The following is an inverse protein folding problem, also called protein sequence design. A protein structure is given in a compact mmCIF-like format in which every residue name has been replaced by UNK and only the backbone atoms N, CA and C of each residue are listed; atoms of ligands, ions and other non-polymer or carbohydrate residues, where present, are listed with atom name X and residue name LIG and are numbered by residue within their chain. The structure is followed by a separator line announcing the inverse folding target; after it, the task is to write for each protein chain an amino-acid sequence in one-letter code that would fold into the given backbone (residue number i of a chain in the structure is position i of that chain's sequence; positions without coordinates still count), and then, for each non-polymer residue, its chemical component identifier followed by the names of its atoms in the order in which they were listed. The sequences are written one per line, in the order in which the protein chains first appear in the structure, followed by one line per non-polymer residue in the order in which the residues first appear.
data_IF_611971990004
#
_entry.id   IF_611971990004
#
_cell.length_a   1.000
_cell.length_b   1.000
_cell.length_c   1.000
_cell.angle_alpha   90.00
_cell.angle_beta   90.00
_cell.angle_gamma   90.00
#
_symmetry.space_group_name_H-M   'P 1'
#
loop_
_entity.id
_entity.type
_entity.pdbx_description
1 polymer ?
#
# COMPACT_ATOMS: atom_id res chain seq x y z
N UNK A 1 -30.56 -4.02 -1.47
CA UNK A 1 -29.26 -3.35 -1.27
C UNK A 1 -28.37 -3.30 -2.45
N UNK A 2 -28.12 -2.54 -2.58
CA UNK A 2 -26.75 -2.23 -3.59
C UNK A 2 -26.02 -2.77 -3.49
N UNK A 3 -25.57 -3.85 -4.46
CA UNK A 3 -24.11 -5.10 -4.22
C UNK A 3 -23.36 -3.69 -4.56
N UNK A 4 -22.52 -3.32 -3.77
CA UNK A 4 -21.27 -3.04 -3.26
C UNK A 4 -20.08 -3.50 -3.74
N UNK A 5 -20.10 -4.49 -4.62
CA UNK A 5 -19.37 -5.63 -5.17
C UNK A 5 -18.36 -5.29 -6.17
N UNK A 6 -17.12 -5.48 -6.11
CA UNK A 6 -15.93 -5.26 -7.16
C UNK A 6 -15.06 -6.51 -7.71
N UNK A 7 -14.85 -6.55 -8.14
CA UNK A 7 -13.76 -7.69 -8.99
C UNK A 7 -12.47 -7.49 -8.50
N UNK A 8 -11.97 -6.47 -8.13
CA UNK A 8 -10.81 -5.95 -7.72
C UNK A 8 -10.89 -4.83 -6.63
N UNK A 9 -10.41 -5.23 -5.59
CA UNK A 9 -10.14 -4.08 -4.75
C UNK A 9 -8.64 -3.76 -4.36
N UNK A 10 -8.56 -2.58 -4.42
CA UNK A 10 -7.18 -2.18 -4.00
C UNK A 10 -6.92 -1.24 -2.45
N UNK A 11 -5.67 -1.60 -1.83
CA UNK A 11 -6.14 -1.12 -0.43
C UNK A 11 -4.97 -0.30 -0.22
N UNK A 12 -4.72 1.09 -0.32
CA UNK A 12 -3.75 1.85 -0.43
C UNK A 12 -3.45 2.68 -1.67
N UNK A 13 -3.10 4.03 -1.48
CA UNK A 13 -2.94 4.92 -2.47
C UNK A 13 -1.98 5.24 -2.68
N UNK A 14 -0.55 4.85 -2.25
CA UNK A 14 0.60 4.94 -2.71
C UNK A 14 1.37 4.57 -3.61
N UNK A 15 2.74 4.41 -4.77
CA UNK A 15 3.21 3.88 -5.54
C UNK A 15 2.54 2.65 -6.29
N UNK A 16 2.61 1.54 -4.82
CA UNK A 16 2.58 0.48 -5.55
C UNK A 16 0.31 0.16 -5.85
N UNK A 17 -0.14 0.81 -5.15
CA UNK A 17 -1.90 0.78 -4.95
C UNK A 17 -2.87 1.73 -6.34
N UNK A 18 -1.57 2.86 -6.82
CA UNK A 18 -1.78 3.35 -8.01
C UNK A 18 -1.43 2.79 -9.04
N UNK A 19 -0.32 2.28 -9.25
CA UNK A 19 0.68 1.26 -10.28
C UNK A 19 -0.72 0.33 -10.24
N UNK A 20 -1.23 -0.45 -9.37
CA UNK A 20 -1.82 -2.01 -9.48
C UNK A 20 -3.38 -1.15 -10.05
N UNK A 21 -3.74 -0.15 -9.62
CA UNK A 21 -4.97 0.51 -10.43
C UNK A 21 -4.80 0.99 -11.43
N UNK A 22 -3.58 1.22 -12.29
CA UNK A 22 -3.53 1.62 -13.44
C UNK A 22 -3.68 0.66 -14.60
N UNK A 23 -2.66 -0.72 -14.05
CA UNK A 23 -2.89 -2.22 -14.88
C UNK A 23 -3.74 -2.64 -14.57
N UNK A 24 -4.78 -3.04 -13.46
CA UNK A 24 -5.98 -3.14 -13.25
C UNK A 24 -6.97 -3.10 -14.16
N UNK A 25 -7.08 -1.47 -14.16
CA UNK A 25 -7.81 -0.22 -14.25
C UNK A 25 -7.67 -0.97 -16.08
N UNK A 26 -6.51 -1.06 -17.09
CA UNK A 26 -6.33 -1.16 -18.70
C UNK A 26 -6.61 -2.43 -18.43
N UNK A 27 -6.50 -3.56 -18.18
CA UNK A 27 -7.47 -4.92 -18.05
C UNK A 27 -8.68 -4.78 -17.62
N UNK A 28 -9.57 -3.69 -18.11
CA UNK A 28 -10.92 -3.42 -17.80
C UNK A 28 -11.93 -3.99 -16.19
N UNK A 29 -11.04 -4.28 -15.46
CA UNK A 29 -11.26 -5.02 -13.93
C UNK A 29 -12.11 -3.84 -13.29
N UNK A 30 -11.70 -3.00 -13.78
CA UNK A 30 -12.64 -1.60 -13.33
C UNK A 30 -12.38 -1.57 -11.84
N UNK A 31 -10.89 -1.62 -11.53
CA UNK A 31 -10.65 -1.44 -9.60
C UNK A 31 -10.74 -0.34 -8.99
N UNK A 32 -11.36 -0.87 -7.39
CA UNK A 32 -11.54 -0.11 -6.38
C UNK A 32 -10.19 0.27 -5.54
N UNK A 33 -10.17 1.78 -5.93
CA UNK A 33 -8.49 1.97 -4.54
C UNK A 33 -9.57 2.50 -3.24
N UNK A 34 -9.46 2.21 -2.24
CA UNK A 34 -9.23 3.03 -1.05
C UNK A 34 -8.35 3.11 -0.26
N UNK A 35 -8.01 4.93 -0.31
CA UNK A 35 -7.34 5.48 -0.09
C UNK A 35 -6.06 5.55 1.09
N UNK A 36 -7.01 5.00 2.02
CA UNK A 36 -6.81 5.42 3.68
C UNK A 36 -6.89 6.99 4.17
N UNK A 37 -6.15 7.04 5.69
CA UNK A 37 -6.03 7.96 5.91
C UNK A 37 -5.30 9.05 5.90
N UNK A 38 -4.13 8.96 4.40
CA UNK A 38 -2.89 9.00 3.74
C UNK A 38 -3.22 9.22 2.18
N UNK A 39 -4.06 9.85 1.88
CA UNK A 39 -3.98 9.34 0.16
C UNK A 39 -2.49 9.99 -0.36
N UNK A 40 -2.24 8.91 -1.07
CA UNK A 40 -1.19 9.46 -2.01
C UNK A 40 0.40 8.77 -0.99
N UNK A 41 0.02 8.17 0.01
CA UNK A 41 1.16 7.38 1.09
C UNK A 41 2.33 8.48 1.50
N UNK A 42 3.56 7.88 2.04
CA UNK A 42 4.69 8.36 2.58
C UNK A 42 5.11 9.70 1.25
N UNK A 43 4.79 9.55 0.39
CA UNK A 43 5.37 10.49 -0.80
C UNK A 43 4.92 12.10 -0.64
N UNK A 44 3.60 11.88 0.32
CA UNK A 44 2.85 13.28 0.26
C UNK A 44 3.77 14.07 1.05
N UNK A 45 4.62 13.44 1.97
CA UNK A 45 5.27 14.67 3.49
C UNK A 45 6.87 14.47 2.81
N UNK A 46 7.15 14.11 1.79
CA UNK A 46 8.48 14.94 1.29
C UNK A 46 8.26 15.98 -0.09
N UNK A 47 9.13 16.66 0.21
CA UNK A 47 9.52 17.97 -0.80
C UNK A 47 9.43 17.59 -2.08
N UNK A 48 10.88 17.10 -2.07
CA UNK A 48 11.34 16.61 -3.66
C UNK A 48 11.58 15.00 -3.80
N UNK A 49 11.58 14.44 -4.98
CA UNK A 49 11.88 13.20 -5.87
C UNK A 49 12.85 13.33 -6.40
N UNK A 50 14.24 12.93 -6.17
CA UNK A 50 14.96 13.04 -7.68
C UNK A 50 15.67 11.77 -8.09
N UNK A 51 14.85 10.47 -7.32
CA UNK A 51 15.15 9.32 -7.75
C UNK A 51 13.97 8.31 -8.15
N UNK A 52 13.05 8.92 -8.12
CA UNK A 52 11.78 8.05 -9.32
C UNK A 52 12.13 8.64 -10.82
N UNK A 53 12.56 7.39 -11.66
CA UNK A 53 13.12 7.68 -12.86
C UNK A 53 12.12 8.23 -14.08
N UNK A 54 12.20 9.09 -14.83
CA UNK A 54 11.38 9.55 -15.73
C UNK A 54 11.21 11.57 -15.37
N UNK A 55 11.93 12.20 -14.38
CA UNK A 55 11.67 13.17 -13.92
C UNK A 55 13.18 13.63 -13.74
N UNK A 56 13.86 13.97 -14.96
CA UNK A 56 15.33 14.92 -15.00
C UNK A 56 15.12 15.43 -13.94
N UNK A 57 14.46 16.64 -14.00
CA UNK A 57 14.61 17.97 -12.63
C UNK A 57 13.97 17.35 -11.39
N UNK A 58 13.55 16.25 -11.48
CA UNK A 58 13.00 15.77 -10.14
C UNK A 58 11.50 15.94 -10.24
N UNK A 59 10.72 16.01 -9.22
CA UNK A 59 9.21 16.10 -9.14
C UNK A 59 9.21 16.46 -7.56
N UNK A 60 7.75 17.18 -7.32
CA UNK A 60 7.42 16.96 -5.98
C UNK A 60 6.91 16.19 -5.31
N UNK A 61 6.75 15.24 -4.39
CA UNK A 61 6.21 14.29 -3.73
C UNK A 61 5.10 13.88 -3.55
N UNK A 62 4.00 15.21 -3.33
CA UNK A 62 2.52 15.15 -4.07
C UNK A 62 1.85 15.84 -5.16
N UNK A 63 3.17 15.64 -6.43
CA UNK A 63 2.47 16.17 -7.74
C UNK A 63 2.85 14.79 -7.94
N UNK A 64 4.06 13.84 -7.86
CA UNK A 64 4.05 12.49 -8.20
C UNK A 64 2.95 12.12 -7.92
N UNK A 65 2.18 11.78 -6.64
CA UNK A 65 1.29 10.96 -6.42
C UNK A 65 0.12 11.68 -7.33
N UNK A 66 -0.28 12.68 -7.55
CA UNK A 66 -1.92 13.12 -7.97
C UNK A 66 -1.45 13.00 -9.67
N UNK A 67 -0.46 12.77 -10.43
CA UNK A 67 0.14 12.53 -11.24
C UNK A 67 -0.26 10.93 -11.59
N UNK A 68 0.14 10.09 -10.88
CA UNK A 68 -0.43 8.53 -11.00
C UNK A 68 -1.52 8.37 -10.51
N UNK A 69 -2.45 9.23 -9.64
CA UNK A 69 -3.76 9.01 -9.61
C UNK A 69 -4.45 9.46 -10.71
N UNK A 70 -4.05 10.63 -11.10
CA UNK A 70 -5.21 11.28 -12.55
C UNK A 70 -4.84 9.92 -13.55
N UNK A 71 -3.75 9.32 -14.07
CA UNK A 71 -3.81 8.26 -14.62
C UNK A 71 -4.15 6.72 -14.50
N UNK A 72 -4.38 6.71 -13.29
CA UNK A 72 -5.06 5.48 -12.85
C UNK A 72 -7.22 5.67 -13.24
N UNK A 73 -7.54 6.89 -12.73
CA UNK A 73 -8.76 7.15 -13.03
C UNK A 73 -9.21 7.66 -14.36
N UNK A 74 -8.08 7.84 -14.98
CA UNK A 74 -7.92 8.28 -16.71
C UNK A 74 -8.27 6.90 -17.15
N UNK A 75 -7.71 5.36 -17.01
CA UNK A 75 -8.58 4.15 -17.36
C UNK A 75 -9.63 3.61 -16.61
N UNK A 76 -10.22 4.40 -15.66
CA UNK A 76 -11.53 4.18 -15.37
C UNK A 76 -11.52 3.30 -13.56
N UNK A 77 -10.65 2.95 -13.04
CA UNK A 77 -10.44 3.59 -11.91
C UNK A 77 -10.83 4.02 -10.98
N UNK A 78 -11.21 3.62 -9.63
CA UNK A 78 -12.22 4.76 -8.81
C UNK A 78 -11.13 4.72 -7.67
N UNK A 79 -11.76 5.78 -7.12
CA UNK A 79 -11.09 6.10 -5.36
C UNK A 79 -12.05 6.63 -4.70
N UNK A 80 -11.91 6.05 -3.28
CA UNK A 80 -12.57 6.42 -2.63
C UNK A 80 -11.82 6.79 -1.32
N UNK A 81 -11.88 7.72 -0.79
CA UNK A 81 -10.90 8.48 0.54
C UNK A 81 -11.82 8.02 1.84
N UNK A 82 -11.28 6.62 1.76
CA UNK A 82 -11.77 6.21 3.41
C UNK A 82 -11.06 4.99 3.51
N UNK A 83 -10.77 4.61 4.82
CA UNK A 83 -9.91 3.41 5.24
C UNK A 83 -10.67 2.34 4.84
N UNK A 84 -10.05 1.07 4.66
CA UNK A 84 -10.09 -0.32 5.28
C UNK A 84 -10.08 -0.36 7.15
N UNK A 85 -11.31 -0.52 7.29
CA UNK A 85 -11.02 -1.30 9.31
C UNK A 85 -11.06 -2.48 9.48
N UNK A 86 -11.87 -3.66 8.66
CA UNK A 86 -12.00 -4.77 9.10
C UNK A 86 -12.04 -5.50 7.46
N UNK A 87 -11.48 -6.71 7.63
CA UNK A 87 -11.45 -7.39 6.18
C UNK A 87 -11.76 -8.94 6.91
N UNK A 88 -12.50 -9.91 6.10
CA UNK A 88 -12.62 -11.29 6.33
C UNK A 88 -12.11 -12.31 4.98
N UNK A 89 -11.53 -12.51 4.98
CA UNK A 89 -10.37 -13.36 4.00
C UNK A 89 -11.00 -14.72 3.61
N UNK A 90 -11.73 -15.19 4.83
CA UNK A 90 -12.02 -16.81 5.16
C UNK A 90 -12.87 -17.41 3.92
N UNK A 91 -13.74 -16.29 3.73
CA UNK A 91 -14.72 -16.58 2.43
C UNK A 91 -14.81 -16.49 1.36
N UNK A 92 -15.46 -16.38 0.17
CA UNK A 92 -15.42 -15.66 -1.28
C UNK A 92 -17.08 -15.34 -1.33
N UNK A 93 -17.55 -14.25 -2.34
CA UNK A 93 -16.17 -13.14 -2.13
C UNK A 93 -15.39 -12.57 -0.71
N UNK A 94 -14.64 -11.76 -0.75
CA UNK A 94 -14.01 -11.19 0.38
C UNK A 94 -14.57 -10.05 0.93
N UNK A 95 -14.83 -9.87 2.19
CA UNK A 95 -15.52 -8.86 2.59
C UNK A 95 -14.48 -8.39 3.17
N UNK A 96 -14.67 -6.94 3.17
CA UNK A 96 -14.04 -5.66 3.25
C UNK A 96 -15.30 -4.44 4.33
N UNK A 97 -14.45 -3.80 5.15
CA UNK A 97 -15.82 -2.81 5.45
C UNK A 97 -14.51 -1.44 5.28
N UNK A 98 -14.92 -0.25 4.74
CA UNK A 98 -14.66 0.56 4.66
C UNK A 98 -15.59 1.64 5.78
N UNK A 99 -15.37 2.08 7.18
CA UNK A 99 -15.85 2.81 7.73
C UNK A 99 -17.00 2.00 7.82
N UNK A 100 -18.18 2.62 7.97
CA UNK A 100 -19.69 1.76 8.14
C UNK A 100 -20.37 1.53 6.66
N UNK A 101 -19.39 1.32 6.02
CA UNK A 101 -19.67 0.74 4.42
C UNK A 101 -19.06 -0.92 4.11
N UNK A 102 -19.65 -1.54 4.22
CA UNK A 102 -19.63 -3.27 3.50
C UNK A 102 -19.49 -3.05 2.08
N UNK A 103 -18.23 -4.06 1.69
CA UNK A 103 -17.68 -3.98 0.73
C UNK A 103 -17.72 -5.29 0.02
N UNK A 104 -17.71 -5.82 -1.22
CA UNK A 104 -16.80 -7.30 -1.21
C UNK A 104 -16.32 -7.20 -2.32
N UNK A 105 -15.37 -8.58 -2.30
CA UNK A 105 -14.25 -8.49 -3.37
C UNK A 105 -13.86 -9.73 -3.80
N UNK A 106 -13.88 -9.95 -5.14
CA UNK A 106 -13.60 -11.36 -5.93
C UNK A 106 -11.67 -11.28 -5.62
N UNK A 107 -10.89 -10.23 -5.55
CA UNK A 107 -9.54 -9.98 -5.45
C UNK A 107 -9.53 -9.17 -4.88
N UNK A 108 -8.41 -8.94 -3.67
CA UNK A 108 -8.17 -7.88 -2.84
C UNK A 108 -6.39 -7.75 -3.08
N UNK A 109 -5.91 -6.33 -3.80
CA UNK A 109 -4.47 -5.79 -3.41
C UNK A 109 -4.16 -5.08 -2.33
N UNK A 110 -3.06 -5.33 -1.59
CA UNK A 110 -3.08 -5.13 -0.14
C UNK A 110 -1.43 -3.82 -1.04
N UNK A 111 -1.32 -2.88 0.04
CA UNK A 111 -0.55 -1.88 -0.69
C UNK A 111 -0.19 -0.95 0.47
N UNK A 112 -0.95 -0.78 1.64
CA UNK A 112 -1.07 -0.22 2.83
C UNK A 112 0.40 0.42 2.90
N UNK A 113 1.56 -0.17 2.53
CA UNK A 113 3.28 0.22 2.77
C UNK A 113 3.20 -0.19 4.21
N UNK A 114 3.94 1.08 4.29
CA UNK A 114 4.17 1.05 6.06
C UNK A 114 4.46 3.00 6.75
N UNK A 115 4.91 2.82 7.75
CA UNK A 115 4.97 4.07 8.57
C UNK A 115 6.19 4.56 9.64
N UNK A 116 7.05 5.26 9.30
CA UNK A 116 7.97 5.89 10.01
C UNK A 116 7.92 5.47 11.73
N UNK A 117 8.59 5.07 12.04
CA UNK A 117 8.65 4.27 13.86
C UNK A 117 9.11 6.08 14.55
N UNK A 118 8.77 6.47 15.13
CA UNK A 118 8.87 7.88 15.73
C UNK A 118 9.41 7.51 17.00
N UNK A 119 10.35 7.94 18.03
CA UNK A 119 11.44 7.53 19.50
C UNK A 119 10.39 8.09 20.30
N UNK A 120 9.38 8.42 20.19
CA UNK A 120 8.04 8.81 21.62
C UNK A 120 8.81 9.15 22.65
N UNK A 121 10.02 9.28 23.10
CA UNK A 121 10.75 9.68 23.99
C UNK A 121 12.36 10.40 23.77
N UNK A 122 12.82 11.61 24.73
CA UNK A 122 13.56 12.81 24.40
C UNK A 122 14.54 12.33 25.69
N UNK A 123 14.64 10.84 26.84
CA UNK A 123 15.53 11.12 27.33
C UNK A 123 16.19 9.74 27.62
N UNK A 124 17.15 9.64 28.37
CA UNK A 124 18.07 8.11 28.78
C UNK A 124 16.94 7.53 29.15
N UNK A 125 16.55 6.04 28.76
CA UNK A 125 15.61 5.11 28.74
C UNK A 125 15.90 4.84 30.24
N UNK A 126 17.42 4.52 30.94
CA UNK A 126 18.07 4.21 31.95
C UNK A 126 18.40 4.72 33.17
N UNK A 127 18.67 5.86 32.68
CA UNK A 127 18.88 6.94 33.59
C UNK A 127 17.95 8.68 34.08
N UNK A 128 17.19 8.20 32.81
CA UNK A 128 16.11 9.74 32.83
C UNK A 128 16.91 10.83 32.59
N UNK A 129 18.07 10.99 32.14
CA UNK A 129 19.12 12.27 31.67
C UNK A 129 18.78 12.76 30.65
N UNK A 130 18.81 13.80 30.38
CA UNK A 130 18.94 14.38 28.99
C UNK A 130 20.51 15.36 29.04
N UNK A 131 21.19 15.13 27.61
CA UNK A 131 22.47 15.64 27.11
C UNK A 131 22.01 16.71 25.72
N UNK A 132 22.35 18.06 25.47
CA UNK A 132 22.53 18.51 24.62
C UNK A 132 23.56 18.86 23.85
N UNK A 133 23.09 18.14 22.43
CA UNK A 133 24.44 18.39 21.48
C UNK A 133 24.07 19.22 20.10
N UNK A 134 24.74 20.25 19.65
CA UNK A 134 25.01 20.86 18.80
C UNK A 134 24.95 19.75 17.75
N UNK A 135 24.03 19.97 16.38
CA UNK A 135 23.73 19.44 15.25
C UNK A 135 23.34 20.13 13.90
N UNK A 136 23.90 19.79 12.96
CA UNK A 136 23.64 20.84 11.59
C UNK A 136 22.19 19.85 10.85
N UNK A 137 21.85 18.67 11.34
CA UNK A 137 21.31 17.63 10.88
C UNK A 137 21.09 16.47 11.58
N UNK A 138 19.82 15.52 11.95
CA UNK A 138 19.35 14.47 12.30
C UNK A 138 18.95 13.71 11.59
N UNK A 139 19.17 12.35 11.55
CA UNK A 139 18.65 11.31 10.83
C UNK A 139 18.02 10.17 11.47
N UNK A 140 16.72 9.89 11.60
CA UNK A 140 15.96 8.90 12.75
C UNK A 140 15.99 7.87 12.10
N UNK A 141 16.80 6.64 11.84
CA UNK A 141 17.15 5.55 11.28
C UNK A 141 16.70 4.37 12.36
N UNK A 142 15.15 4.81 12.98
CA UNK A 142 14.84 3.33 14.07
C UNK A 142 13.70 2.55 13.28
N UNK A 143 13.81 2.78 11.82
CA UNK A 143 12.82 1.42 11.06
C UNK A 143 11.24 1.89 10.92
N UNK A 144 10.91 1.02 10.22
CA UNK A 144 9.63 1.51 9.88
C UNK A 144 8.29 0.42 10.46
N UNK A 145 7.25 0.54 10.81
CA UNK A 145 5.93 0.15 11.19
C UNK A 145 5.46 -0.99 10.06
N UNK A 146 4.86 -2.32 9.31
CA UNK A 146 4.47 -2.12 8.00
C UNK A 146 3.10 -2.30 8.22
N UNK A 147 1.90 -1.56 7.89
CA UNK A 147 0.81 -1.15 7.85
C UNK A 147 -0.34 -2.62 7.67
N UNK A 148 0.12 -3.49 8.86
CA UNK A 148 -0.69 -4.92 8.25
C UNK A 148 -1.81 -4.66 9.79
N UNK A 149 -2.28 -4.26 10.29
CA UNK A 149 -3.09 -4.35 12.04
C UNK A 149 -4.14 -4.96 11.41
N UNK A 150 -4.64 -4.45 10.39
CA UNK A 150 -6.37 -4.78 9.77
C UNK A 150 -6.38 -5.98 9.23
N UNK A 151 -5.54 -6.76 8.55
CA UNK A 151 -5.07 -8.47 8.63
C UNK A 151 -5.23 -8.94 9.50
N UNK A 152 -4.74 -8.48 10.85
CA UNK A 152 -4.81 -9.62 11.61
C UNK A 152 -4.00 -11.04 11.55
N UNK A 153 -4.67 -12.39 11.79
CA UNK A 153 -3.80 -13.02 11.50
C UNK A 153 -4.39 -13.88 10.15
N UNK A 154 -4.98 -13.13 9.46
CA UNK A 154 -5.22 -14.03 8.25
C UNK A 154 -4.56 -14.01 7.19
N UNK A 155 -3.15 -13.11 7.21
CA UNK A 155 -2.41 -13.18 6.26
C UNK A 155 -0.90 -13.43 6.87
N UNK A 156 -0.24 -14.48 6.59
CA UNK A 156 0.99 -14.62 7.01
C UNK A 156 1.86 -13.70 6.90
N UNK A 157 2.89 -13.48 8.13
CA UNK A 157 3.80 -12.02 8.33
C UNK A 157 5.09 -12.70 9.19
N UNK A 158 5.94 -11.66 8.82
CA UNK A 158 7.27 -12.41 9.40
C UNK A 158 7.30 -11.40 10.46
N UNK A 159 8.53 -11.69 11.03
CA UNK A 159 8.86 -11.51 12.99
C UNK A 159 8.84 -10.16 12.86
N UNK A 160 8.87 -9.67 11.72
CA UNK A 160 8.76 -8.08 11.93
C UNK A 160 7.23 -7.54 11.78
N UNK A 161 6.38 -7.96 11.07
CA UNK A 161 5.46 -7.64 10.76
C UNK A 161 5.05 -7.67 9.37
N UNK A 162 6.04 -7.44 8.72
CA UNK A 162 5.54 -7.59 7.11
C UNK A 162 4.94 -8.89 6.25
N UNK A 163 4.10 -8.49 5.58
CA UNK A 163 3.38 -9.52 4.78
C UNK A 163 3.92 -10.59 4.01
N UNK A 164 4.38 -11.70 4.28
CA UNK A 164 4.87 -12.63 3.51
C UNK A 164 4.64 -13.23 1.91
N UNK A 165 5.28 -13.17 0.82
CA UNK A 165 5.09 -13.06 -0.68
C UNK A 165 5.54 -14.26 -0.87
N UNK A 166 4.71 -15.38 -2.30
CA UNK A 166 5.84 -16.24 -3.03
C UNK A 166 6.56 -15.59 -3.28
N UNK A 167 7.69 -15.99 -3.34
CA UNK A 167 9.10 -15.40 -4.19
C UNK A 167 8.84 -14.90 -5.66
N UNK A 168 9.00 -14.18 -5.90
CA UNK A 168 9.16 -14.01 -7.11
C UNK A 168 7.54 -13.50 -7.87
N UNK A 169 7.27 -13.38 -7.10
CA UNK A 169 5.34 -12.89 -7.26
C UNK A 169 4.91 -12.33 -6.27
N UNK A 170 3.65 -11.98 -5.97
CA UNK A 170 2.87 -11.14 -5.10
C UNK A 170 1.73 -11.52 -4.28
N UNK A 171 1.65 -12.85 -4.46
CA UNK A 171 0.34 -14.00 -3.93
C UNK A 171 0.82 -14.56 -2.18
N UNK A 172 -0.15 -13.70 -1.64
CA UNK A 172 0.33 -14.36 -0.01
C UNK A 172 -0.15 -15.46 0.30
N UNK A 173 -0.42 -16.18 1.44
CA UNK A 173 -1.00 -17.25 1.97
C UNK A 173 -2.25 -17.49 1.77
N UNK A 174 -3.28 -16.53 1.30
CA UNK A 174 -4.57 -16.48 0.74
C UNK A 174 -4.62 -16.11 -1.24
N UNK A 175 -5.18 -17.33 -1.63
CA UNK A 175 -5.26 -17.16 -3.25
C UNK A 175 -6.17 -16.22 -3.40
N UNK A 176 -5.82 -15.19 -4.18
CA UNK A 176 -6.54 -14.17 -4.98
C UNK A 176 -6.42 -12.70 -3.83
N UNK A 177 -5.37 -12.98 -2.55
CA UNK A 177 -5.08 -11.70 -2.43
C UNK A 177 -3.34 -11.72 -2.25
N UNK A 178 -3.03 -10.65 -2.95
CA UNK A 178 -2.00 -10.22 -3.79
C UNK A 178 -1.32 -8.87 -2.73
N UNK A 179 0.30 -8.97 -2.51
CA UNK A 179 0.82 -7.85 -1.33
C UNK A 179 1.93 -7.43 -2.38
N UNK A 180 1.65 -5.81 -1.93
CA UNK A 180 2.87 -4.68 -2.78
C UNK A 180 3.10 -3.33 -1.93
N UNK A 181 4.07 -2.96 -2.41
CA UNK A 181 5.36 -2.15 -2.23
C UNK A 181 5.73 -2.63 -0.90
N UNK A 182 5.68 -1.83 0.36
CA UNK A 182 6.76 -1.55 1.54
C UNK A 182 5.83 -2.04 2.52
N UNK A 183 4.33 -2.91 2.59
CA UNK A 183 4.27 -3.22 3.53
C UNK A 183 4.83 -5.12 3.11
N UNK A 184 5.12 -5.21 2.07
CA UNK A 184 5.62 -6.55 1.65
C UNK A 184 7.29 -6.31 1.39
N UNK A 185 7.99 -5.67 1.11
CA UNK A 185 9.28 -5.30 1.20
C UNK A 185 9.82 -4.50 2.09
N UNK A 186 11.09 -5.51 2.91
CA UNK A 186 11.44 -4.79 4.21
C UNK A 186 13.09 -4.05 3.68
N UNK A 187 13.54 -4.38 2.56
CA UNK A 187 14.30 -3.87 2.25
C UNK A 187 14.89 -2.93 1.57
N UNK A 188 14.03 -2.89 0.09
CA UNK A 188 14.53 -1.87 -1.25
C UNK A 188 13.52 -0.79 -0.41
N UNK A 189 12.34 0.04 -0.28
CA UNK A 189 11.33 0.46 0.34
C UNK A 189 11.77 1.89 -0.61
N UNK A 190 11.51 1.63 -2.07
CA UNK A 190 11.66 3.11 -2.80
C UNK A 190 10.44 3.03 -3.43
N UNK A 191 10.22 4.02 -3.84
CA UNK A 191 8.76 4.38 -4.84
C UNK A 191 8.69 3.21 -6.04
N UNK A 192 10.04 3.79 -6.67
CA UNK A 192 10.11 2.83 -7.93
C UNK A 192 9.70 1.17 -8.03
N UNK A 193 10.17 0.60 -6.75
CA UNK A 193 10.25 -0.89 -6.25
C UNK A 193 8.91 -1.11 -6.14
N UNK A 194 8.27 -0.14 -4.89
CA UNK A 194 6.54 -0.47 -4.66
C UNK A 194 5.80 0.24 -6.27
N UNK A 195 5.98 0.77 -7.03
CA UNK A 195 5.53 0.93 -8.28
C UNK A 195 5.57 -0.61 -8.97
N UNK A 196 6.96 -1.06 -9.12
CA UNK A 196 7.19 -2.32 -9.82
C UNK A 196 6.34 -3.44 -8.69
N UNK A 197 6.45 -3.38 -8.14
CA UNK A 197 5.71 -4.62 -7.26
C UNK A 197 3.90 -4.45 -7.58
N UNK A 198 3.36 -3.45 -7.55
CA UNK A 198 2.50 -2.82 -7.84
C UNK A 198 2.09 -3.21 -9.06
N UNK A 199 2.87 -3.40 -10.11
CA UNK A 199 2.78 -3.61 -11.08
C UNK A 199 2.48 -5.48 -11.08
N UNK A 200 3.24 -6.06 -11.05
CA UNK A 200 3.02 -7.61 -10.42
C UNK A 200 1.88 -8.07 -9.80
N UNK A 201 1.40 -6.86 -8.67
CA UNK A 201 0.04 -7.16 -8.24
C UNK A 201 -1.25 -7.10 -9.07
N UNK A 202 -1.13 -6.44 -9.95
CA UNK A 202 -1.90 -6.55 -10.73
C UNK A 202 -2.46 -7.15 -12.02
N UNK A 203 -0.97 -7.68 -12.23
CA UNK A 203 -0.76 -8.48 -13.29
C UNK A 203 -1.32 -10.15 -12.83
N UNK A 204 -0.84 -10.77 -11.58
CA UNK A 204 -0.86 -11.79 -11.16
C UNK A 204 -2.83 -11.54 -10.43
N UNK A 205 -3.12 -10.56 -10.11
CA UNK A 205 -4.82 -10.54 -9.44
C UNK A 205 -5.19 -11.09 -11.07
N UNK A 206 -4.89 -10.57 -12.29
CA UNK A 206 -5.76 -10.36 -13.48
C UNK A 206 -5.83 -11.71 -13.57
N UNK A 207 -4.61 -12.50 -13.30
CA UNK A 207 -4.14 -13.86 -13.99
C UNK A 207 -4.85 -14.89 -13.53
N UNK A 208 -5.10 -14.50 -12.08
CA UNK A 208 -5.80 -15.32 -10.91
C UNK A 208 -7.11 -15.10 -11.07
N UNK A 209 -7.76 -14.22 -11.36
CA UNK A 209 -9.00 -13.92 -11.88
C UNK A 209 -9.81 -14.95 -13.20
N UNK A 210 -8.73 -14.96 -14.35
CA UNK A 210 -9.13 -15.91 -15.34
C UNK A 210 -9.41 -16.99 -15.55
N UNK A 211 -8.64 -17.43 -14.44
CA UNK A 211 -8.69 -19.06 -13.77
C UNK A 211 -9.29 -19.22 -13.08
N UNK A 212 -10.39 -18.73 -12.50
CA UNK A 212 -11.50 -18.22 -11.95
C UNK A 212 -12.81 -18.75 -12.35
N UNK A 213 -12.69 -18.24 -13.84
CA UNK A 213 -14.07 -17.92 -14.93
C UNK A 213 -14.42 -19.29 -15.29
#
# INVERSE_FOLDING_TARGET
MLDNHHKVVIVGSGPAGLTAAIYTARANLKPVIYEGMQPGGQLTITTEVENYPGFEEGIQGPELMDVMRKQALRFGAKSEFKEITEVDFSSRPFKLKAESQEISADSVIISTGASAKLLGISKNTLDGTTEEMPADGIFMAIGHKPNTAVFGDQLEKDETGYLIVKPGSTYTNVEGVFAAGDVADKTYRQAVTAAGTGCMAALDAQRWLEDQE
#
